data_IF_576916165320
#
_entry.id   IF_576916165320
#
_cell.length_a   1.000
_cell.length_b   1.000
_cell.length_c   1.000
_cell.angle_alpha   90.00
_cell.angle_beta   90.00
_cell.angle_gamma   90.00
#
_symmetry.space_group_name_H-M   'P 1'
#
loop_
_entity.id
_entity.type
_entity.pdbx_description
1 polymer ?
#
# COMPACT_ATOMS: atom_id res chain seq x y z
N UNK A 1 -18.40 18.50 -19.52
CA UNK A 1 -18.22 18.98 -18.55
C UNK A 1 -19.05 18.52 -17.37
N UNK A 2 -17.78 17.27 -17.04
CA UNK A 2 -18.34 17.09 -15.45
C UNK A 2 -18.14 17.87 -14.46
N UNK A 3 -19.43 17.79 -13.80
CA UNK A 3 -18.92 18.58 -12.75
C UNK A 3 -18.28 18.41 -11.52
N UNK A 4 -17.25 19.99 -11.33
CA UNK A 4 -16.13 19.77 -10.07
C UNK A 4 -17.28 20.01 -8.63
N UNK A 5 -17.27 18.76 -8.60
CA UNK A 5 -17.78 18.38 -7.17
C UNK A 5 -17.34 19.10 -5.86
N UNK A 6 -17.76 19.76 -5.50
CA UNK A 6 -17.40 20.72 -4.20
C UNK A 6 -15.76 20.58 -3.68
N UNK A 7 -14.83 21.47 -3.89
CA UNK A 7 -13.22 20.13 -3.67
C UNK A 7 -12.84 21.07 -2.20
N UNK A 8 -13.89 20.31 -1.02
CA UNK A 8 -13.75 20.07 -0.04
C UNK A 8 -12.64 19.41 0.78
N UNK A 9 -11.77 18.74 -0.13
CA UNK A 9 -10.81 18.30 0.62
C UNK A 9 -9.36 18.70 0.90
N UNK A 10 -9.28 20.26 0.14
CA UNK A 10 -8.01 20.92 0.95
C UNK A 10 -8.10 21.88 1.97
N UNK A 11 -7.54 21.76 2.75
CA UNK A 11 -7.55 22.28 4.19
C UNK A 11 -6.00 23.13 4.49
N UNK A 12 -6.99 24.37 5.45
CA UNK A 12 -5.77 24.96 5.58
C UNK A 12 -4.65 24.39 6.85
N UNK A 13 -3.62 24.73 6.90
CA UNK A 13 -2.87 24.91 8.19
C UNK A 13 -3.85 24.77 9.49
N UNK A 14 -4.27 25.36 9.87
CA UNK A 14 -5.40 26.35 10.37
C UNK A 14 -6.04 24.91 11.02
N UNK A 15 -7.00 24.63 10.06
CA UNK A 15 -7.82 23.28 10.26
C UNK A 15 -6.93 22.50 10.50
N UNK A 16 -5.53 21.90 9.73
CA UNK A 16 -4.81 21.02 10.39
C UNK A 16 -4.56 20.76 11.75
N UNK A 17 -3.98 21.84 12.08
CA UNK A 17 -3.73 21.85 13.57
C UNK A 17 -4.94 22.11 14.51
N UNK A 18 -6.12 22.16 14.26
CA UNK A 18 -7.47 21.54 14.78
C UNK A 18 -7.81 20.72 14.20
N UNK A 19 -6.93 19.71 14.39
CA UNK A 19 -7.50 18.29 13.90
C UNK A 19 -8.65 17.64 15.06
N UNK A 20 -9.77 16.68 14.47
CA UNK A 20 -10.39 15.72 15.26
C UNK A 20 -9.41 14.75 16.20
N UNK A 21 -8.33 14.68 15.70
CA UNK A 21 -7.25 14.12 16.81
C UNK A 21 -6.78 14.85 17.95
N UNK A 22 -6.43 16.17 17.52
CA UNK A 22 -6.53 17.12 18.46
C UNK A 22 -7.06 17.21 19.58
N UNK A 23 -8.35 17.70 18.91
CA UNK A 23 -9.36 17.67 20.18
C UNK A 23 -10.07 16.28 21.30
N UNK A 24 -9.74 15.19 20.90
CA UNK A 24 -9.25 14.08 21.16
C UNK A 24 -8.39 13.91 22.09
N UNK A 25 -7.19 14.93 22.29
CA UNK A 25 -6.52 14.90 23.20
C UNK A 25 -5.19 14.46 22.18
N UNK A 26 -4.81 13.86 20.92
CA UNK A 26 -4.05 13.21 20.46
C UNK A 26 -2.99 14.64 20.53
N UNK A 27 -1.64 14.47 20.77
CA UNK A 27 -0.52 15.71 19.80
C UNK A 27 -0.14 15.45 18.49
N UNK A 28 0.29 16.46 18.09
CA UNK A 28 0.40 16.68 16.59
C UNK A 28 1.80 15.66 15.73
N UNK A 29 2.63 15.32 16.96
CA UNK A 29 3.46 14.28 16.93
C UNK A 29 3.63 13.19 16.10
N UNK A 30 2.84 12.85 17.35
CA UNK A 30 1.91 11.46 17.54
C UNK A 30 1.13 11.14 16.18
N UNK A 31 0.13 12.35 15.55
CA UNK A 31 -0.71 12.01 14.55
C UNK A 31 0.10 12.01 14.10
N UNK A 32 1.49 12.82 13.47
CA UNK A 32 2.20 12.50 12.06
C UNK A 32 2.78 11.29 12.07
N UNK A 33 3.40 11.13 13.47
CA UNK A 33 3.88 9.09 13.31
C UNK A 33 2.75 8.16 12.84
N UNK A 34 1.00 8.34 13.55
CA UNK A 34 0.79 7.50 13.19
C UNK A 34 -0.03 7.56 11.22
N UNK A 35 0.01 8.64 10.86
CA UNK A 35 -0.04 8.87 9.39
C UNK A 35 1.10 8.31 8.90
N UNK A 36 2.34 8.29 8.69
CA UNK A 36 3.45 7.80 8.56
C UNK A 36 2.90 6.35 8.35
N UNK A 37 3.47 6.38 9.70
CA UNK A 37 2.55 4.51 9.71
C UNK A 37 1.67 3.98 9.02
N UNK A 38 0.31 4.49 9.25
CA UNK A 38 -0.19 4.05 8.42
C UNK A 38 -0.16 4.05 6.97
N UNK A 39 0.53 4.78 6.31
CA UNK A 39 0.92 5.34 4.65
C UNK A 39 1.79 3.97 4.57
N UNK A 40 2.79 3.72 5.31
CA UNK A 40 3.70 2.93 4.74
C UNK A 40 3.03 1.33 5.45
N UNK A 41 2.02 1.87 6.04
CA UNK A 41 1.50 0.27 6.06
C UNK A 41 0.05 -0.33 4.73
N UNK A 42 0.20 1.17 4.31
CA UNK A 42 -0.63 0.68 2.96
C UNK A 42 0.37 0.17 2.20
N UNK A 43 1.27 0.64 1.68
CA UNK A 43 2.08 0.76 0.78
C UNK A 43 2.78 -1.17 1.11
N UNK A 44 3.81 -1.19 2.59
CA UNK A 44 4.07 -2.58 2.61
C UNK A 44 2.72 -3.50 1.53
N UNK A 45 1.70 -3.33 2.08
CA UNK A 45 0.55 -4.61 2.51
C UNK A 45 0.34 -4.41 0.51
N UNK A 46 0.37 -3.25 -0.21
CA UNK A 46 -0.08 -3.03 -1.47
C UNK A 46 1.20 -3.86 -2.23
N UNK A 47 1.92 -3.50 -2.11
CA UNK A 47 3.49 -4.42 -2.46
C UNK A 47 2.75 -6.03 -2.41
N UNK A 48 2.59 -6.53 -1.25
CA UNK A 48 2.36 -7.81 -1.23
C UNK A 48 0.91 -8.59 -1.95
N UNK A 49 0.06 -7.52 -1.94
CA UNK A 49 -0.86 -7.63 -2.70
C UNK A 49 -0.76 -7.76 -3.97
N UNK A 50 0.05 -7.64 -4.51
CA UNK A 50 0.77 -7.15 -5.99
C UNK A 50 -0.61 -6.08 -6.63
N UNK A 51 -0.55 -5.08 -5.75
CA UNK A 51 -1.49 -3.84 -6.29
C UNK A 51 -0.91 -2.79 -6.98
N UNK A 52 -1.42 -2.27 -8.08
CA UNK A 52 -0.45 -1.02 -8.89
C UNK A 52 -0.17 -0.36 -8.01
N UNK A 53 0.53 0.71 -8.37
CA UNK A 53 1.16 2.17 -7.02
C UNK A 53 0.24 2.83 -7.32
N UNK A 54 -0.83 3.02 -8.48
CA UNK A 54 -1.80 4.16 -8.25
C UNK A 54 -2.57 3.69 -7.37
N UNK A 55 -3.13 2.04 -7.02
CA UNK A 55 -3.96 1.66 -6.03
C UNK A 55 -3.10 1.79 -4.62
N UNK A 56 -2.26 1.64 -4.44
CA UNK A 56 -1.42 2.28 -3.30
C UNK A 56 -1.56 3.67 -3.13
N UNK A 57 -1.52 4.58 -3.88
CA UNK A 57 -1.34 6.66 -3.86
C UNK A 57 -3.18 6.45 -3.47
N UNK A 58 -3.89 5.71 -4.11
CA UNK A 58 -5.62 6.12 -3.50
C UNK A 58 -5.87 5.53 -2.42
N UNK A 59 -5.29 4.90 -2.02
CA UNK A 59 -5.34 4.03 -0.28
C UNK A 59 -4.96 5.52 0.86
N UNK A 60 -3.40 5.67 0.19
CA UNK A 60 -2.84 6.29 1.62
C UNK A 60 -3.55 7.92 1.16
N UNK A 61 -4.35 8.83 0.05
CA UNK A 61 -4.91 9.80 -0.01
C UNK A 61 -6.43 9.44 0.84
N UNK A 62 -7.11 8.36 0.49
CA UNK A 62 -8.46 8.18 1.22
C UNK A 62 -8.27 7.84 3.05
N UNK A 63 -7.19 7.27 3.19
CA UNK A 63 -6.58 7.40 4.23
C UNK A 63 -6.37 9.22 4.92
N UNK A 64 -5.31 9.66 4.59
CA UNK A 64 -4.90 11.10 4.95
C UNK A 64 -6.32 11.85 4.76
N UNK A 65 -7.55 11.34 4.23
CA UNK A 65 -8.52 12.44 4.24
C UNK A 65 -9.40 12.15 5.28
N UNK A 66 -9.51 11.23 5.07
CA UNK A 66 -10.45 10.05 6.93
C UNK A 66 -10.05 11.21 7.54
N UNK A 67 -8.96 10.98 8.44
CA UNK A 67 -8.37 11.26 9.37
C UNK A 67 -8.39 12.91 9.64
N UNK A 68 -8.77 13.30 8.46
CA UNK A 68 -8.93 15.12 9.05
C UNK A 68 -10.37 15.13 8.99
N UNK A 69 -11.34 14.51 9.33
CA UNK A 69 -12.59 14.48 9.52
C UNK A 69 -12.88 13.34 10.42
N UNK A 70 -12.13 12.19 11.28
CA UNK A 70 -11.88 11.60 12.08
C UNK A 70 -10.94 11.53 13.20
N UNK A 71 -10.95 11.28 14.06
CA UNK A 71 -9.82 11.22 15.43
C UNK A 71 -8.91 9.30 15.61
N UNK A 72 -7.49 9.51 15.54
CA UNK A 72 -7.20 7.91 15.67
C UNK A 72 -7.49 7.73 17.23
N UNK A 73 -7.82 8.25 17.94
CA UNK A 73 -8.68 8.08 19.67
C UNK A 73 -9.73 7.18 19.02
N UNK A 74 -10.77 7.29 17.81
CA UNK A 74 -11.85 6.53 17.57
C UNK A 74 -11.91 5.64 16.58
N UNK A 75 -10.69 5.77 15.80
CA UNK A 75 -10.37 5.24 14.96
C UNK A 75 -9.24 4.07 14.28
N UNK A 76 -9.27 2.69 14.77
CA UNK A 76 -7.58 2.39 14.37
C UNK A 76 -7.02 2.47 13.54
N UNK A 77 -5.79 3.05 13.49
CA UNK A 77 -5.02 3.65 11.94
C UNK A 77 -4.30 1.98 11.53
N UNK A 78 -4.69 0.42 12.05
CA UNK A 78 -4.68 -0.36 11.71
C UNK A 78 -5.70 -0.69 10.20
N UNK A 79 -6.76 -0.91 10.73
CA UNK A 79 -8.25 -1.37 10.19
C UNK A 79 -8.57 -0.21 8.96
N UNK A 80 -8.02 0.91 9.53
CA UNK A 80 -8.81 2.23 8.63
C UNK A 80 -7.59 2.14 6.95
N UNK A 81 -6.44 1.92 7.77
CA UNK A 81 -5.30 1.36 6.49
C UNK A 81 -5.52 0.44 5.48
N UNK A 82 -6.31 -0.81 6.36
CA UNK A 82 -6.72 -2.14 5.67
C UNK A 82 -7.87 -1.49 4.43
N UNK A 83 -9.04 -1.07 5.57
CA UNK A 83 -10.62 -0.82 4.64
C UNK A 83 -10.01 0.16 3.26
N UNK A 84 -8.71 1.31 3.98
CA UNK A 84 -8.93 2.03 2.42
C UNK A 84 -8.15 1.62 1.73
N UNK A 85 -6.99 0.41 1.67
CA UNK A 85 -6.15 0.20 0.34
C UNK A 85 -7.43 -1.11 -0.17
N UNK A 86 -8.50 -1.97 0.57
CA UNK A 86 -8.93 -2.14 0.32
C UNK A 86 -10.37 -1.61 -0.75
N UNK A 87 -10.65 -0.64 0.14
CA UNK A 87 -11.80 0.50 -1.20
C UNK A 87 -11.38 0.99 -2.47
N UNK A 88 -9.53 1.46 -2.44
CA UNK A 88 -8.95 1.38 -3.47
C UNK A 88 -8.81 0.86 -4.12
N UNK A 89 -8.67 -1.01 -3.72
CA UNK A 89 -8.53 -1.40 -5.18
C UNK A 89 -9.72 -1.69 -5.92
N UNK A 90 -10.96 -1.55 -5.08
CA UNK A 90 -12.00 -1.11 -6.22
C UNK A 90 -12.19 -0.60 -7.09
N UNK A 91 -12.07 0.77 -6.58
CA UNK A 91 -11.92 2.37 -7.16
C UNK A 91 -10.89 1.99 -8.30
N UNK A 92 -9.67 1.87 -8.27
CA UNK A 92 -9.01 1.53 -9.28
C UNK A 92 -9.01 0.52 -10.15
N UNK A 93 -10.28 -0.53 -10.47
CA UNK A 93 -10.65 -1.45 -11.00
C UNK A 93 -9.44 -2.68 -10.74
N UNK A 94 -8.60 -3.06 -9.53
CA UNK A 94 -8.16 -3.56 -9.37
C UNK A 94 -7.89 -4.78 -7.94
N UNK A 95 -10.00 -4.89 -8.10
CA UNK A 95 -10.09 -5.31 -6.58
C UNK A 95 -9.89 -6.43 -6.05
N UNK A 96 -9.24 -6.68 -4.69
CA UNK A 96 -8.82 -7.54 -3.96
C UNK A 96 -10.21 -8.21 -3.04
N UNK A 97 -10.16 -9.44 -3.08
CA UNK A 97 -10.99 -10.21 -1.73
C UNK A 97 -10.48 -9.80 -0.47
N UNK A 98 -11.48 -9.49 0.30
CA UNK A 98 -11.08 -9.05 2.05
C UNK A 98 -10.65 -9.98 2.41
N UNK A 99 -10.56 -11.34 2.38
CA UNK A 99 -9.61 -12.40 2.89
C UNK A 99 -8.19 -12.39 2.78
N UNK A 100 -8.20 -11.92 1.45
CA UNK A 100 -6.56 -11.15 1.12
C UNK A 100 -6.04 -10.45 1.98
N UNK A 101 -6.87 -9.28 1.84
CA UNK A 101 -6.40 -8.11 2.22
C UNK A 101 -6.04 -8.63 3.70
N UNK A 102 -7.10 -9.07 4.88
CA UNK A 102 -6.95 -9.19 6.22
C UNK A 102 -6.05 -10.16 6.69
N UNK A 103 -5.78 -11.03 5.65
CA UNK A 103 -4.32 -12.09 5.88
C UNK A 103 -3.28 -11.24 5.79
N UNK A 104 -2.93 -10.34 4.80
CA UNK A 104 -1.60 -9.50 4.24
C UNK A 104 -1.40 -8.51 5.46
N UNK A 105 -2.42 -7.70 5.97
CA UNK A 105 -2.60 -7.09 7.27
C UNK A 105 -2.23 -7.56 8.63
N UNK A 106 -2.80 -8.92 8.62
CA UNK A 106 -1.96 -9.70 9.76
C UNK A 106 -0.98 -10.01 10.11
N UNK A 107 -0.02 -10.52 8.48
CA UNK A 107 1.40 -11.01 8.73
C UNK A 107 1.84 -9.85 8.52
N UNK A 108 1.65 -8.68 8.24
CA UNK A 108 2.32 -7.12 8.45
C UNK A 108 2.05 -6.83 10.00
N UNK A 109 1.62 -6.75 10.49
CA UNK A 109 1.36 -6.59 11.74
C UNK A 109 1.94 -7.39 12.67
N UNK A 110 1.77 -8.79 12.76
CA UNK A 110 3.36 -9.82 12.96
C UNK A 110 4.48 -9.04 12.75
N UNK A 111 4.88 -9.27 11.69
CA UNK A 111 6.33 -8.57 11.41
C UNK A 111 6.69 -6.71 11.62
N UNK A 112 5.72 -6.36 11.75
CA UNK A 112 6.41 -5.07 11.99
C UNK A 112 6.16 -4.90 13.98
N UNK A 113 6.11 -5.84 14.53
CA UNK A 113 5.58 -6.02 16.52
C UNK A 113 6.33 -7.57 16.57
N UNK A 114 7.19 -8.02 15.65
CA UNK A 114 8.64 -8.98 15.98
C UNK A 114 7.65 -10.02 16.87
N UNK A 115 6.17 -10.58 16.14
CA UNK A 115 5.47 -11.48 16.57
C UNK A 115 5.90 -12.89 15.29
N UNK A 116 5.77 -13.64 16.17
CA UNK A 116 5.81 -14.89 15.31
C UNK A 116 4.80 -15.18 13.92
N UNK A 117 5.18 -14.98 12.94
CA UNK A 117 4.09 -15.24 11.54
C UNK A 117 3.46 -16.66 12.01
N UNK A 118 1.95 -16.68 12.50
CA UNK A 118 1.43 -17.37 12.18
C UNK A 118 0.06 -17.24 11.20
N UNK A 119 -0.78 -18.34 11.11
CA UNK A 119 -1.20 -18.52 9.79
C UNK A 119 -3.10 -17.93 10.62
N UNK A 120 -3.86 -17.25 9.77
CA UNK A 120 -4.96 -17.03 10.69
C UNK A 120 -5.65 -17.87 10.16
N UNK A 121 -6.22 -18.36 11.43
CA UNK A 121 -7.40 -19.41 10.42
C UNK A 121 -8.80 -19.10 10.43
N UNK A 122 -9.10 -19.15 9.35
CA UNK A 122 -10.03 -18.66 8.30
C UNK A 122 -11.62 -19.15 8.61
N UNK A 123 -11.50 -20.16 9.79
CA UNK A 123 -12.64 -20.51 10.36
C UNK A 123 -12.69 -19.89 11.47
N UNK A 124 -11.90 -18.86 12.04
CA UNK A 124 -12.08 -18.59 13.53
C UNK A 124 -13.12 -17.34 13.63
N UNK A 125 -13.73 -17.29 15.05
CA UNK A 125 -14.60 -15.99 15.53
C UNK A 125 -13.77 -14.85 14.92
N UNK A 126 -12.48 -14.60 15.21
CA UNK A 126 -11.73 -13.75 14.83
C UNK A 126 -11.58 -13.27 13.42
N UNK A 127 -11.04 -14.06 12.62
CA UNK A 127 -11.32 -13.60 11.17
C UNK A 127 -12.79 -13.23 10.51
N UNK A 128 -13.87 -13.66 11.40
CA UNK A 128 -15.11 -13.43 11.14
C UNK A 128 -15.76 -11.71 11.43
N UNK A 129 -15.04 -11.89 12.52
CA UNK A 129 -15.21 -10.10 13.47
C UNK A 129 -14.13 -9.30 12.60
N UNK A 130 -13.10 -9.51 12.18
CA UNK A 130 -12.26 -9.03 11.27
C UNK A 130 -12.78 -8.61 9.83
N UNK A 131 -13.44 -8.98 9.25
CA UNK A 131 -14.12 -9.59 7.89
C UNK A 131 -15.36 -8.39 8.40
N UNK A 132 -16.07 -8.27 9.25
CA UNK A 132 -17.23 -7.47 9.47
C UNK A 132 -16.59 -5.91 9.86
N UNK A 133 -15.66 -6.24 10.54
CA UNK A 133 -14.76 -4.80 11.25
C UNK A 133 -14.35 -4.12 9.39
N UNK A 134 -13.58 -4.66 8.80
CA UNK A 134 -12.90 -4.13 7.63
C UNK A 134 -14.20 -3.71 6.72
N UNK A 135 -15.51 -4.21 6.78
CA UNK A 135 -16.66 -4.01 5.56
C UNK A 135 -17.25 -2.59 6.50
N UNK A 136 -17.17 -2.80 7.95
CA UNK A 136 -17.78 -1.68 8.62
C UNK A 136 -16.75 -0.44 8.42
N UNK A 137 -15.64 -0.23 8.17
CA UNK A 137 -14.40 0.96 8.17
C UNK A 137 -14.70 1.04 7.30
N UNK A 138 -14.84 0.24 5.59
CA UNK A 138 -14.85 0.93 4.82
C UNK A 138 -16.17 2.21 4.60
N UNK A 139 -17.77 1.14 4.75
CA UNK A 139 -18.63 2.06 5.14
C UNK A 139 -18.36 3.25 5.98
N UNK A 140 -17.88 3.65 6.49
CA UNK A 140 -17.47 5.26 7.39
C UNK A 140 -16.72 5.96 6.38
N UNK A 141 -15.48 5.21 5.67
CA UNK A 141 -14.85 5.61 4.90
C UNK A 141 -15.70 6.60 4.23
N UNK A 142 -16.47 5.87 3.39
CA UNK A 142 -17.05 6.28 1.98
C UNK A 142 -18.32 7.01 2.33
N UNK A 143 -18.99 6.77 3.70
CA UNK A 143 -20.02 8.06 4.56
C UNK A 143 -19.42 9.21 4.93
N UNK A 144 -17.92 9.55 5.31
CA UNK A 144 -17.16 10.59 5.62
C UNK A 144 -16.65 11.40 4.17
N UNK A 145 -16.47 10.50 3.10
CA UNK A 145 -15.82 11.33 1.96
C UNK A 145 -17.58 11.65 1.35
N UNK A 146 -18.39 11.17 1.19
CA UNK A 146 -20.09 11.72 0.97
C UNK A 146 -20.02 10.94 -0.27
N UNK A 147 -18.95 9.53 -0.87
CA UNK A 147 -18.64 8.96 -2.13
C UNK A 147 -18.22 9.72 -3.11
N UNK A 148 -17.95 10.62 -2.79
CA UNK A 148 -16.67 11.42 -4.01
C UNK A 148 -15.52 11.38 -3.21
N UNK A 149 -15.30 9.71 -4.00
CA UNK A 149 -13.45 9.35 -3.94
C UNK A 149 -12.59 9.66 -4.73
N UNK A 150 -12.89 10.39 -5.99
CA UNK A 150 -12.15 10.38 -6.59
C UNK A 150 -11.10 11.42 -6.64
N UNK A 151 -9.87 10.68 -6.82
CA UNK A 151 -8.10 10.92 -6.51
C UNK A 151 -7.34 11.43 -7.74
N UNK A 152 -7.26 12.61 -7.64
CA UNK A 152 -5.66 13.02 -9.04
C UNK A 152 -4.37 12.71 -7.98
N UNK A 153 -3.38 12.34 -8.64
CA UNK A 153 -2.33 11.86 -7.57
C UNK A 153 -0.75 12.79 -8.84
N UNK A 154 -0.11 13.57 -8.04
CA UNK A 154 0.79 13.99 -8.73
C UNK A 154 1.82 13.56 -9.68
N UNK A 155 1.70 12.18 -9.68
CA UNK A 155 2.46 10.62 -10.89
C UNK A 155 1.81 11.93 -12.16
N UNK A 156 0.50 11.95 -12.52
CA UNK A 156 0.31 12.17 -13.67
C UNK A 156 0.55 13.50 -14.31
N UNK A 157 1.03 14.04 -13.73
CA UNK A 157 1.57 15.58 -14.10
C UNK A 157 3.38 15.36 -14.28
N UNK A 158 4.00 15.11 -14.04
CA UNK A 158 5.54 14.79 -13.75
C UNK A 158 6.02 14.54 -14.91
N UNK A 159 5.62 13.44 -15.54
CA UNK A 159 5.76 13.29 -17.47
C UNK A 159 5.80 14.63 -18.02
N UNK A 160 5.13 15.14 -18.30
CA UNK A 160 4.74 16.37 -19.19
C UNK A 160 5.26 17.36 -18.30
N UNK A 161 5.44 17.44 -17.38
CA UNK A 161 6.16 19.04 -16.63
C UNK A 161 7.87 18.93 -16.67
N UNK A 162 8.13 17.70 -16.55
CA UNK A 162 9.51 17.52 -17.01
C UNK A 162 9.69 17.57 -18.85
N UNK A 163 8.96 16.66 -19.61
CA UNK A 163 9.46 17.35 -20.79
C UNK A 163 8.98 18.90 -21.10
N UNK A 164 7.92 19.53 -20.81
CA UNK A 164 7.85 20.91 -21.54
C UNK A 164 9.32 21.78 -20.61
N UNK A 165 9.48 21.14 -19.53
CA UNK A 165 11.26 21.77 -19.24
C UNK A 165 12.36 21.45 -19.56
N UNK A 166 12.55 20.70 -20.86
CA UNK A 166 13.43 19.52 -21.45
C UNK A 166 14.43 19.18 -20.16
N UNK A 167 14.05 18.47 -19.11
CA UNK A 167 15.11 18.44 -18.46
C UNK A 167 15.58 17.08 -18.51
N UNK A 168 16.74 16.52 -17.87
CA UNK A 168 17.50 15.26 -18.17
C UNK A 168 16.01 14.11 -17.79
N UNK A 169 16.25 12.97 -18.31
CA UNK A 169 15.46 11.88 -17.85
C UNK A 169 15.65 11.19 -16.58
N UNK A 170 17.06 11.07 -15.98
CA UNK A 170 17.39 10.97 -14.84
C UNK A 170 16.34 11.39 -14.17
N UNK A 171 16.11 12.56 -13.73
CA UNK A 171 15.66 13.40 -13.32
C UNK A 171 13.81 12.98 -13.15
N UNK A 172 13.28 12.05 -13.88
CA UNK A 172 11.78 11.49 -13.79
C UNK A 172 11.43 10.45 -12.67
N UNK A 173 12.92 9.25 -12.87
CA UNK A 173 12.68 8.55 -11.65
C UNK A 173 12.59 9.08 -10.31
N UNK A 174 13.98 9.95 -9.69
CA UNK A 174 13.50 10.91 -8.38
C UNK A 174 12.38 11.80 -8.11
N UNK A 175 11.87 12.59 -9.19
CA UNK A 175 10.42 13.10 -9.08
C UNK A 175 9.49 12.49 -8.79
N UNK A 176 9.69 11.37 -9.69
CA UNK A 176 8.50 10.31 -9.01
C UNK A 176 8.55 9.63 -8.04
N UNK A 177 9.68 9.12 -7.31
CA UNK A 177 10.48 8.26 -5.58
C UNK A 177 9.82 9.49 -4.88
N UNK A 178 10.07 10.95 -5.16
CA UNK A 178 9.57 12.13 -4.14
C UNK A 178 8.02 12.05 -4.30
N UNK A 179 7.27 11.92 -4.91
CA UNK A 179 6.03 12.28 -5.45
C UNK A 179 5.09 11.02 -4.39
N UNK A 180 5.79 9.85 -4.44
CA UNK A 180 5.25 8.76 -3.61
C UNK A 180 5.73 9.36 -2.24
N UNK A 181 6.73 9.44 -1.75
CA UNK A 181 7.29 10.12 -0.62
C UNK A 181 6.22 10.99 0.29
N UNK A 182 5.69 11.91 -0.99
CA UNK A 182 5.04 13.20 -0.50
C UNK A 182 3.72 12.67 -0.16
N UNK A 183 3.52 11.42 -0.35
CA UNK A 183 1.69 10.51 -0.04
C UNK A 183 1.82 10.35 1.20
N UNK A 184 3.24 10.29 2.15
CA UNK A 184 2.94 9.69 3.11
C UNK A 184 2.90 11.09 4.36
N UNK A 185 2.58 12.24 3.69
CA UNK A 185 2.37 13.61 4.36
C UNK A 185 0.94 14.09 3.87
N UNK A 186 0.73 14.97 4.53
CA UNK A 186 -0.55 15.45 4.06
C UNK A 186 -0.50 16.78 3.44
N UNK A 187 0.72 16.59 2.32
CA UNK A 187 0.62 17.35 1.11
C UNK A 187 -0.92 16.96 0.14
N UNK A 188 -1.31 16.22 -0.17
CA UNK A 188 -2.36 15.25 -0.51
C UNK A 188 -4.08 16.11 0.05
N UNK A 189 -3.80 16.49 1.65
CA UNK A 189 -4.95 17.92 1.42
C UNK A 189 -4.67 18.73 1.78
N UNK A 190 -3.92 19.60 1.83
CA UNK A 190 -3.33 21.07 1.54
C UNK A 190 -3.28 21.44 0.11
N UNK A 191 -2.67 20.64 -1.19
CA UNK A 191 -2.25 21.41 -1.82
C UNK A 191 -2.78 20.32 -3.57
N UNK A 192 -2.73 21.25 -4.28
CA UNK A 192 -3.74 20.23 -5.41
C UNK A 192 -2.07 19.71 -6.37
N UNK A 193 -2.90 18.74 -6.91
CA UNK A 193 -1.79 17.54 -7.69
C UNK A 193 -0.81 18.42 -8.54
N UNK A 194 -1.17 19.63 -9.04
CA UNK A 194 -0.29 20.49 -9.99
C UNK A 194 0.70 20.69 -9.00
N UNK A 195 0.79 21.45 -7.63
CA UNK A 195 1.45 22.31 -7.11
C UNK A 195 2.30 20.35 -6.20
N UNK A 196 1.88 20.30 -6.17
CA UNK A 196 2.65 18.71 -5.29
C UNK A 196 3.67 18.41 -6.15
N UNK A 197 3.21 17.71 -7.73
CA UNK A 197 4.11 18.00 -8.87
C UNK A 197 5.28 18.86 -8.89
N UNK A 198 4.94 20.12 -9.00
CA UNK A 198 5.79 21.20 -9.17
C UNK A 198 7.21 21.29 -8.41
N UNK A 199 6.30 20.71 -7.21
CA UNK A 199 6.91 21.02 -5.63
C UNK A 199 8.31 19.34 -5.94
N UNK A 200 7.70 18.67 -6.16
CA UNK A 200 9.01 17.43 -6.37
C UNK A 200 9.55 17.18 -7.52
N UNK A 201 8.78 18.08 -8.77
CA UNK A 201 9.84 18.45 -9.95
C UNK A 201 11.22 19.46 -9.32
N UNK A 202 11.03 20.22 -8.39
CA UNK A 202 11.94 21.55 -8.06
C UNK A 202 12.97 20.25 -7.33
N UNK A 203 12.50 19.94 -6.34
CA UNK A 203 13.02 19.34 -5.62
C UNK A 203 13.88 18.49 -5.73
N UNK A 204 13.31 17.47 -6.94
CA UNK A 204 14.34 16.67 -7.99
C UNK A 204 15.38 17.12 -8.78
N UNK A 205 15.22 18.57 -9.64
CA UNK A 205 16.10 19.19 -9.78
C UNK A 205 17.25 19.84 -9.12
N UNK A 206 16.98 20.49 -8.21
CA UNK A 206 18.18 20.78 -7.10
C UNK A 206 18.60 19.74 -6.51
N UNK A 207 18.39 18.29 -6.57
CA UNK A 207 18.90 17.40 -5.95
C UNK A 207 20.06 16.92 -7.37
N UNK A 208 20.11 17.41 -8.34
CA UNK A 208 20.60 16.79 -9.28
C UNK A 208 21.53 17.75 -10.05
N UNK A 209 21.28 18.94 -9.38
CA UNK A 209 21.56 20.81 -9.90
C UNK A 209 21.54 20.91 -11.40
N UNK A 210 20.21 20.88 -11.88
CA UNK A 210 20.09 21.10 -13.33
C UNK A 210 18.96 22.75 -12.79
N UNK A 211 19.78 23.37 -13.26
CA UNK A 211 19.19 24.79 -13.46
C UNK A 211 17.81 24.58 -13.95
N UNK A 212 16.74 25.53 -13.44
CA UNK A 212 15.03 25.64 -14.08
C UNK A 212 14.98 26.58 -14.66
N UNK A 213 13.68 27.07 -15.18
CA UNK A 213 13.59 28.62 -15.88
C UNK A 213 13.15 29.29 -14.90
N UNK A 214 13.93 30.70 -14.54
CA UNK A 214 13.39 31.75 -13.42
C UNK A 214 12.59 32.92 -13.94
N UNK A 215 13.02 33.25 -15.41
CA UNK A 215 12.39 34.48 -16.39
C UNK A 215 12.09 34.03 -17.40
N UNK A 216 10.28 33.31 -17.40
CA UNK A 216 9.83 33.81 -16.77
C UNK A 216 9.69 32.73 -15.76
N UNK A 217 9.20 32.65 -14.31
CA UNK A 217 9.16 31.20 -13.48
C UNK A 217 8.67 30.27 -14.23
N UNK A 218 9.16 29.19 -14.05
CA UNK A 218 8.45 28.40 -14.85
C UNK A 218 7.40 27.41 -14.00
N UNK A 219 7.29 27.55 -12.95
CA UNK A 219 6.15 27.58 -11.98
C UNK A 219 4.70 27.58 -12.27
N UNK A 220 4.84 29.06 -13.01
CA UNK A 220 3.38 29.88 -13.44
C UNK A 220 2.72 28.97 -14.03
N UNK A 221 3.64 28.56 -15.43
CA UNK A 221 3.05 27.80 -16.58
C UNK A 221 2.31 26.14 -16.12
N UNK A 222 2.36 26.32 -14.56
CA UNK A 222 1.24 24.71 -14.87
C UNK A 222 0.90 25.11 -13.08
N UNK A 223 0.39 26.44 -13.10
CA UNK A 223 -0.72 26.95 -12.43
C UNK A 223 -0.22 27.03 -10.88
N UNK A 224 1.24 26.79 -10.34
CA UNK A 224 1.60 26.43 -9.24
C UNK A 224 2.21 27.74 -8.61
N UNK A 225 2.18 28.39 -7.19
CA UNK A 225 3.07 29.33 -6.77
C UNK A 225 4.45 28.71 -6.19
N UNK A 226 5.41 29.41 -5.91
CA UNK A 226 6.59 29.11 -5.29
C UNK A 226 6.16 28.98 -3.77
N UNK A 227 5.37 30.04 -3.61
CA UNK A 227 5.60 29.47 -1.94
C UNK A 227 4.88 28.19 -1.69
N UNK A 228 3.84 27.69 -2.17
CA UNK A 228 3.53 26.03 -2.54
C UNK A 228 4.36 25.15 -3.05
N UNK A 229 5.53 25.30 -4.09
CA UNK A 229 6.65 24.39 -3.93
C UNK A 229 7.59 24.29 -3.16
N UNK A 230 7.90 25.78 -1.84
CA UNK A 230 8.61 25.91 -1.26
C UNK A 230 8.67 25.36 0.24
N UNK A 231 7.19 24.66 0.41
CA UNK A 231 5.96 24.58 1.15
C UNK A 231 6.14 22.72 1.24
N UNK A 232 6.59 22.16 -0.24
CA UNK A 232 6.56 20.87 -0.62
C UNK A 232 7.50 20.68 -0.35
N UNK A 233 8.82 21.37 -0.82
CA UNK A 233 9.70 20.38 -0.44
C UNK A 233 10.80 20.67 1.28
N UNK A 234 9.71 22.09 1.80
CA UNK A 234 10.43 21.55 3.55
C UNK A 234 9.57 20.74 3.86
N UNK A 235 8.17 20.26 3.94
CA UNK A 235 7.91 19.52 4.33
C UNK A 235 8.27 17.75 3.81
N UNK A 236 9.20 17.45 2.74
CA UNK A 236 9.59 16.45 2.29
C UNK A 236 11.14 16.60 2.98
N UNK A 237 11.45 18.20 3.27
CA UNK A 237 13.19 17.82 4.05
C UNK A 237 12.39 17.02 5.53
N UNK A 238 11.41 17.61 6.35
CA UNK A 238 11.32 17.44 7.13
C UNK A 238 10.63 15.82 7.59
N UNK A 239 10.22 15.54 6.67
CA UNK A 239 9.61 13.52 6.53
C UNK A 239 11.12 12.89 6.25
N UNK A 240 12.32 13.53 6.01
CA UNK A 240 13.63 12.71 5.74
C UNK A 240 14.20 13.04 6.96
N UNK A 241 13.89 13.98 8.10
CA UNK A 241 14.72 13.79 9.33
C UNK A 241 13.89 13.14 10.48
N UNK A 242 12.21 12.70 10.44
CA UNK A 242 11.81 11.89 11.25
C UNK A 242 12.53 10.32 11.24
N UNK A 243 12.52 10.12 12.50
CA UNK A 243 12.83 8.60 12.65
C UNK A 243 11.61 7.67 12.11
N UNK A 244 11.90 6.21 12.08
CA UNK A 244 10.97 5.12 11.37
C UNK A 244 9.62 5.54 12.21
N UNK A 245 9.05 5.38 11.71
CA UNK A 245 7.13 5.00 11.93
C UNK A 245 6.66 3.99 12.95
N UNK A 246 6.52 3.89 14.35
CA UNK A 246 6.43 2.85 14.70
C UNK A 246 4.72 3.45 15.32
N UNK A 247 3.83 2.10 15.59
CA UNK A 247 2.97 2.14 16.20
C UNK A 247 2.36 2.57 17.66
N UNK A 248 1.85 3.61 18.00
CA UNK A 248 1.37 4.49 18.92
C UNK A 248 -0.06 4.20 19.45
N UNK A 249 -0.25 2.91 20.66
CA UNK A 249 -1.70 2.86 20.90
C UNK A 249 -2.56 4.09 21.36
N UNK A 250 -3.56 4.86 20.75
CA UNK A 250 -4.14 5.56 20.71
C UNK A 250 -5.84 5.64 21.16
N UNK A 251 -6.42 4.35 20.23
CA UNK A 251 -7.79 4.06 20.65
C UNK A 251 -8.22 4.21 21.51
N UNK A 252 -9.25 4.46 22.12
CA UNK A 252 -10.03 4.52 23.80
C UNK A 252 -11.05 3.39 23.74
N UNK A 253 -11.67 2.50 22.13
CA UNK A 253 -12.29 1.98 22.46
C UNK A 253 -11.84 0.67 23.27
N UNK A 254 -11.36 0.21 24.13
CA UNK A 254 -11.37 -0.64 25.48
C UNK A 254 -10.74 -1.85 24.84
N UNK A 255 -10.63 -2.51 23.56
CA UNK A 255 -9.80 -3.68 22.89
C UNK A 255 -8.86 -2.62 22.06
N UNK A 256 -7.65 -2.87 21.99
CA UNK A 256 -6.67 -2.67 20.22
C UNK A 256 -6.80 -3.57 19.50
N UNK A 257 -7.44 -2.82 18.19
CA UNK A 257 -7.84 -3.83 17.03
C UNK A 257 -6.53 -4.60 16.51
N UNK A 258 -6.61 -5.51 16.86
CA UNK A 258 -5.24 -6.27 16.58
C UNK A 258 -5.72 -7.29 15.57
N UNK A 259 -5.04 -7.35 14.55
CA UNK A 259 -4.96 -8.75 13.16
C UNK A 259 -4.53 -9.98 14.24
N UNK A 260 -3.28 -9.73 14.83
CA UNK A 260 -2.87 -10.58 15.91
C UNK A 260 -3.49 -11.17 16.78
N UNK A 261 -3.28 -12.36 17.29
CA UNK A 261 -3.89 -13.15 18.35
C UNK A 261 -3.84 -12.85 20.29
N UNK A 262 -3.06 -11.87 20.49
CA UNK A 262 -2.51 -11.48 21.82
C UNK A 262 -3.62 -10.27 21.87
N UNK A 263 -4.62 -10.52 22.48
CA UNK A 263 -5.81 -9.20 23.43
C UNK A 263 -5.94 -9.82 24.88
N UNK A 264 -5.13 -9.47 25.58
CA UNK A 264 -5.49 -9.44 26.90
C UNK A 264 -4.61 -10.55 27.81
N UNK A 265 -3.38 -11.10 27.90
CA UNK A 265 -3.19 -12.02 28.83
C UNK A 265 -1.47 -11.87 29.45
N UNK A 266 -1.05 -10.47 29.40
CA UNK A 266 0.08 -10.14 29.87
C UNK A 266 0.47 -8.85 30.51
N UNK A 267 -0.51 -8.64 31.66
CA UNK A 267 -0.65 -8.30 33.14
C UNK A 267 -0.70 -9.03 34.01
N UNK A 268 0.74 -10.56 34.61
CA UNK A 268 1.33 -10.42 35.10
C UNK A 268 2.48 -11.22 35.24
N UNK A 269 3.43 -10.49 35.58
CA UNK A 269 4.84 -10.62 36.44
C UNK A 269 5.03 -10.65 37.37
N UNK A 270 4.76 -11.44 38.44
CA UNK A 270 5.28 -11.13 39.81
C UNK A 270 6.24 -10.33 40.13
N UNK A 271 6.75 -9.90 40.66
CA UNK A 271 8.06 -9.06 40.99
C UNK A 271 8.67 -9.95 41.54
N UNK A 272 10.32 -9.48 41.19
CA UNK A 272 11.16 -10.17 41.54
C UNK A 272 11.60 -10.38 42.89
N UNK A 273 11.13 -11.89 43.47
CA UNK A 273 11.96 -11.85 44.88
C UNK A 273 13.51 -11.98 44.85
N UNK A 274 13.70 -10.80 45.60
CA UNK A 274 14.71 -10.53 46.45
C UNK A 274 15.00 -11.69 47.52
N UNK A 275 15.99 -12.59 46.79
CA UNK A 275 17.00 -13.77 48.11
C UNK A 275 17.93 -12.88 48.57
N UNK A 276 17.76 -12.80 49.71
CA UNK A 276 18.61 -12.03 50.85
C UNK A 276 19.96 -12.98 50.98
N UNK A 277 21.08 -12.47 50.85
CA UNK A 277 22.68 -13.15 50.79
C UNK A 277 23.02 -13.06 52.24
N UNK A 278 22.77 -13.86 53.12
CA UNK A 278 23.29 -14.01 54.23
C UNK A 278 24.75 -14.48 54.94
N UNK A 279 25.62 -14.19 56.14
CA UNK A 279 27.07 -14.03 55.87
C UNK A 279 28.28 -14.93 56.20
N UNK A 280 29.21 -14.62 56.43
CA UNK A 280 30.46 -15.67 56.20
C UNK A 280 31.13 -16.05 57.19
N UNK A 281 32.06 -16.91 56.33
CA UNK A 281 33.07 -17.81 58.08
C UNK A 281 34.55 -17.98 57.37
N UNK A 282 35.13 -16.50 57.86
CA UNK A 282 36.62 -17.00 58.40
C UNK A 282 37.95 -16.93 57.10
N UNK A 283 38.68 -16.39 56.85
CA UNK A 283 39.86 -16.14 58.41
C UNK A 283 40.77 -15.32 57.20
N UNK A 284 41.49 -14.16 58.07
CA UNK A 284 42.28 -13.52 58.56
C UNK A 284 43.21 -12.37 57.53
N UNK A 285 43.07 -11.26 58.28
CA UNK A 285 44.35 -10.66 58.53
C UNK A 285 44.91 -9.19 57.76
N UNK A 286 44.91 -8.47 58.24
CA UNK A 286 45.91 -7.21 58.01
C UNK A 286 45.11 -5.97 57.50
N UNK A 287 44.56 -5.36 58.10
CA UNK A 287 45.86 -3.60 58.47
C UNK A 287 46.58 -3.29 57.13
N UNK A 288 45.94 -2.38 56.87
CA UNK A 288 45.38 -0.64 57.38
C UNK A 288 45.60 0.49 56.40
N UNK A 289 44.39 1.46 56.94
CA UNK A 289 44.68 2.89 56.67
C UNK A 289 44.70 3.73 55.44
N UNK A 290 44.81 4.56 55.18
CA UNK A 290 44.09 5.15 55.74
C UNK A 290 44.08 6.98 54.11
N UNK A 291 42.64 7.58 54.07
CA UNK A 291 42.84 9.19 53.38
C UNK A 291 42.78 9.06 51.88
N UNK A 292 41.91 10.05 51.31
CA UNK A 292 41.35 10.95 50.90
C UNK A 292 42.26 12.16 50.39
N UNK A 293 41.39 12.69 49.61
CA UNK A 293 41.64 14.01 48.97
C UNK A 293 42.83 14.33 47.57
N UNK A 294 42.32 15.12 46.70
CA UNK A 294 41.84 15.68 45.80
C UNK A 294 42.19 16.57 44.94
N UNK A 295 41.42 17.04 43.73
CA UNK A 295 41.87 18.09 42.97
C UNK A 295 42.99 18.17 41.86
N UNK A 296 43.14 18.47 41.00
CA UNK A 296 42.15 19.29 39.68
C UNK A 296 43.16 19.74 37.95
N UNK A 297 41.81 19.81 37.29
CA UNK A 297 42.27 20.71 35.76
C UNK A 297 43.16 20.02 34.92
N UNK A 298 42.64 20.33 33.90
CA UNK A 298 42.78 20.40 32.66
C UNK A 298 44.38 19.96 31.49
N UNK A 299 44.35 19.18 30.55
CA UNK A 299 43.77 19.96 29.30
C UNK A 299 43.68 18.97 27.85
N UNK A 300 42.94 20.03 26.75
CA UNK A 300 42.95 19.14 25.66
C UNK A 300 43.99 18.42 24.95
N UNK A 301 43.50 17.61 24.00
CA UNK A 301 44.30 17.09 22.83
C UNK A 301 44.19 15.26 22.59
N UNK A 302 43.19 14.28 22.59
CA UNK A 302 42.19 13.52 22.01
C UNK A 302 41.54 12.71 21.54
N UNK A 303 40.64 13.81 20.47
CA UNK A 303 39.61 13.21 20.35
C UNK A 303 39.70 13.24 18.72
N UNK A 304 41.28 14.02 18.02
CA UNK A 304 41.38 14.13 16.44
C UNK A 304 41.59 13.37 16.08
N UNK A 305 42.38 12.25 16.77
CA UNK A 305 43.23 11.04 16.30
C UNK A 305 42.85 9.67 15.72
N UNK A 306 41.39 9.99 16.32
CA UNK A 306 40.83 8.48 16.18
C UNK A 306 39.49 8.45 14.86
N UNK A 307 39.40 10.09 14.10
CA UNK A 307 38.72 10.04 13.17
C UNK A 307 39.61 9.86 11.49
N UNK A 308 40.24 10.03 12.17
CA UNK A 308 41.43 10.34 11.33
C UNK A 308 41.99 8.38 10.63
N UNK A 309 41.47 8.01 11.52
CA UNK A 309 41.96 6.33 11.12
C UNK A 309 40.80 5.60 10.65
N UNK A 310 39.46 5.84 10.83
CA UNK A 310 38.64 5.50 10.21
C UNK A 310 38.00 5.83 8.57
N UNK A 311 38.73 7.24 8.40
CA UNK A 311 38.46 7.25 6.79
C UNK A 311 39.21 6.80 5.65
N UNK A 312 40.20 5.92 5.98
CA UNK A 312 41.07 5.32 5.30
C UNK A 312 41.14 3.99 4.95
N UNK A 313 39.95 3.52 5.68
CA UNK A 313 39.42 2.07 5.42
C UNK A 313 38.36 1.39 4.68
N UNK A 314 37.73 2.99 3.91
CA UNK A 314 36.56 2.62 2.92
C UNK A 314 36.81 2.71 1.59
N UNK A 315 38.30 3.05 1.24
CA UNK A 315 38.36 3.63 0.12
C UNK A 315 39.48 2.23 -1.08
N UNK A 316 39.19 0.97 -0.52
CA UNK A 316 39.91 -0.03 -1.01
C UNK A 316 39.08 -1.53 -0.85
N UNK A 317 37.90 -1.69 -1.93
CA UNK A 317 37.72 -2.43 -2.36
C UNK A 317 36.85 -2.64 -3.53
N UNK A 318 37.35 -1.76 -4.51
CA UNK A 318 37.13 -2.94 -5.78
C UNK A 318 38.60 -2.76 -7.09
N UNK A 319 38.35 -3.97 -7.72
CA UNK A 319 39.51 -4.80 -8.47
C UNK A 319 40.53 -5.55 -7.59
N UNK A 320 40.81 -6.63 -7.87
CA UNK A 320 40.42 -7.66 -8.40
C UNK A 320 41.67 -8.90 -8.35
N UNK A 321 41.20 -9.77 -8.48
CA UNK A 321 41.96 -11.56 -8.43
C UNK A 321 41.85 -11.90 -10.08
N UNK A 322 42.55 -12.47 -10.80
CA UNK A 322 42.86 -13.09 -11.64
C UNK A 322 44.51 -13.43 -12.20
N UNK A 323 45.01 -14.11 -11.71
CA UNK A 323 46.22 -14.91 -11.79
C UNK A 323 46.43 -16.11 -12.86
N UNK A 324 47.18 -16.83 -13.47
CA UNK A 324 47.95 -16.08 -14.25
C UNK A 324 48.50 -17.24 -15.41
N UNK A 325 49.63 -16.50 -16.43
CA UNK A 325 50.91 -17.35 -17.39
C UNK A 325 51.27 -17.02 -18.58
N UNK A 326 52.58 -16.61 -18.45
CA UNK A 326 53.56 -16.02 -19.15
C UNK A 326 53.43 -15.69 -20.68
N UNK A 327 54.03 -14.56 -21.04
CA UNK A 327 54.43 -13.74 -22.18
C UNK A 327 55.61 -14.75 -23.18
N UNK A 328 56.26 -14.14 -23.92
CA UNK A 328 56.49 -12.61 -23.83
C UNK A 328 56.79 -12.62 -25.95
N UNK A 329 56.51 -11.14 -26.04
CA UNK A 329 57.08 -9.87 -27.64
C UNK A 329 56.73 -10.36 -28.76
N UNK A 330 56.63 -8.89 -29.66
CA UNK A 330 57.32 -7.96 -29.51
C UNK A 330 56.68 -7.09 -30.49
N UNK A 331 56.46 -5.68 -30.63
CA UNK A 331 56.28 -4.70 -31.45
C UNK A 331 55.46 -4.31 -32.65
N UNK A 332 54.54 -3.48 -32.25
CA UNK A 332 54.58 -1.92 -33.17
C UNK A 332 53.92 -1.86 -35.09
N UNK A 333 53.18 -1.49 -34.65
CA UNK A 333 52.72 -0.06 -35.59
C UNK A 333 51.81 -0.47 -36.83
N UNK A 334 51.49 0.61 -37.40
CA UNK A 334 50.50 1.30 -38.20
C UNK A 334 50.09 1.55 -40.06
N UNK A 335 49.35 0.79 -39.71
CA UNK A 335 48.40 1.57 -41.82
C UNK A 335 49.07 1.07 -42.73
N UNK A 336 48.43 0.51 -43.20
CA UNK A 336 48.33 0.59 -45.32
C UNK A 336 47.21 -0.46 -45.83
N UNK A 337 46.66 0.26 -46.69
CA UNK A 337 45.93 -0.38 -47.83
C UNK A 337 46.62 0.00 -48.91
N UNK A 338 46.65 -0.38 -50.30
CA UNK A 338 45.91 -1.85 -50.53
C UNK A 338 46.29 -3.26 -51.38
N UNK A 339 45.36 -3.81 -51.93
CA UNK A 339 45.25 -4.65 -53.01
C UNK A 339 45.57 -6.11 -53.44
N UNK A 340 44.09 -6.73 -53.94
CA UNK A 340 44.00 -7.68 -55.35
C UNK A 340 44.13 -8.94 -55.26
N UNK A 341 43.27 -9.96 -55.82
CA UNK A 341 43.39 -11.16 -56.69
C UNK A 341 43.13 -12.38 -55.88
N UNK A 342 42.72 -13.25 -56.17
CA UNK A 342 41.70 -13.51 -57.33
C UNK A 342 40.71 -14.86 -56.59
N UNK A 343 39.16 -14.97 -56.85
CA UNK A 343 38.54 -16.18 -57.48
C UNK A 343 38.50 -17.20 -56.36
N UNK A 344 36.96 -17.83 -55.82
CA UNK A 344 36.62 -18.79 -56.83
C UNK A 344 34.95 -19.33 -56.02
N UNK A 345 34.16 -19.60 -56.69
CA UNK A 345 32.78 -19.48 -56.39
C UNK A 345 32.75 -21.25 -55.99
N UNK A 346 31.76 -21.39 -54.93
CA UNK A 346 30.47 -22.25 -55.09
C UNK A 346 29.95 -22.50 -53.95
N UNK A 347 28.73 -22.74 -53.67
CA UNK A 347 28.17 -23.86 -52.51
C UNK A 347 27.44 -23.04 -51.37
N UNK A 348 26.74 -21.91 -51.45
CA UNK A 348 25.41 -21.47 -50.72
C UNK A 348 24.31 -23.00 -51.04
N UNK A 349 23.18 -23.65 -50.05
CA UNK A 349 22.65 -24.41 -50.42
C UNK A 349 22.81 -25.39 -49.01
N UNK A 350 22.26 -25.23 -47.84
CA UNK A 350 22.17 -25.86 -46.39
C UNK A 350 21.53 -25.41 -45.80
N UNK A 351 22.34 -24.16 -45.15
CA UNK A 351 22.27 -23.75 -44.16
C UNK A 351 20.67 -22.45 -43.92
N UNK A 352 19.98 -22.41 -44.70
CA UNK A 352 18.20 -21.28 -44.71
C UNK A 352 17.52 -22.66 -44.31
N UNK A 353 17.43 -23.69 -44.53
CA UNK A 353 16.06 -24.57 -43.96
C UNK A 353 15.99 -24.92 -42.44
N UNK A 354 17.41 -24.65 -41.90
CA UNK A 354 17.27 -25.18 -40.10
C UNK A 354 17.13 -23.66 -39.59
N UNK A 355 17.54 -22.82 -40.40
CA UNK A 355 16.84 -21.72 -39.47
C UNK A 355 15.40 -21.40 -39.67
N UNK A 356 14.57 -21.97 -40.33
CA UNK A 356 13.51 -21.94 -40.78
C UNK A 356 13.15 -22.43 -39.41
N UNK A 357 12.84 -23.92 -39.50
CA UNK A 357 12.39 -24.85 -38.34
C UNK A 357 12.37 -24.12 -37.45
N UNK A 358 13.64 -23.64 -36.43
CA UNK A 358 13.98 -23.17 -35.52
C UNK A 358 12.93 -22.02 -34.98
N UNK A 359 12.75 -20.93 -36.08
CA UNK A 359 12.09 -20.26 -35.62
C UNK A 359 10.19 -20.73 -35.85
N UNK A 360 10.19 -21.59 -36.64
CA UNK A 360 8.60 -21.88 -36.57
C UNK A 360 8.69 -22.57 -34.97
N UNK A 361 9.52 -24.09 -34.72
CA UNK A 361 9.70 -24.34 -33.20
C UNK A 361 9.09 -22.93 -32.20
N UNK A 362 9.67 -22.13 -32.12
CA UNK A 362 9.82 -20.92 -31.05
C UNK A 362 8.37 -20.45 -31.64
N UNK A 363 7.82 -19.75 -32.88
CA UNK A 363 6.41 -19.97 -32.97
C UNK A 363 5.00 -20.55 -32.08
N UNK A 364 5.42 -21.72 -32.50
CA UNK A 364 4.80 -22.77 -31.41
C UNK A 364 4.89 -22.84 -30.25
N UNK A 365 6.53 -23.22 -29.43
CA UNK A 365 6.16 -22.48 -28.05
C UNK A 365 5.37 -21.42 -27.44
N UNK A 366 5.83 -19.94 -27.96
CA UNK A 366 5.01 -18.93 -27.67
C UNK A 366 3.44 -19.12 -28.02
N UNK A 367 2.79 -20.00 -28.71
CA UNK A 367 1.41 -20.32 -29.02
C UNK A 367 0.99 -21.07 -27.82
N UNK A 368 1.60 -22.18 -27.60
CA UNK A 368 1.41 -23.14 -26.36
C UNK A 368 1.02 -21.92 -24.82
N UNK A 369 2.57 -21.00 -24.49
CA UNK A 369 2.35 -20.19 -23.66
C UNK A 369 1.64 -19.19 -23.54
N UNK A 370 0.68 -18.83 -24.80
CA UNK A 370 -0.08 -18.26 -24.65
C UNK A 370 -1.77 -18.80 -24.74
N UNK A 371 -1.78 -20.39 -24.55
CA UNK A 371 -2.90 -21.06 -24.44
C UNK A 371 -2.74 -21.20 -22.96
N UNK A 372 -1.56 -21.69 -22.43
CA UNK A 372 -1.72 -22.13 -20.91
C UNK A 372 -1.27 -20.62 -19.91
N UNK A 373 -1.55 -19.13 -20.90
CA UNK A 373 -2.06 -18.23 -20.14
C UNK A 373 -3.38 -17.85 -20.00
N UNK A 374 -3.97 -18.53 -21.41
CA UNK A 374 -5.69 -18.22 -21.69
C UNK A 374 -6.15 -19.38 -20.41
N UNK A 375 -5.87 -20.59 -20.35
CA UNK A 375 -6.53 -21.24 -19.57
C UNK A 375 -6.30 -21.16 -18.24
N UNK A 376 -5.04 -20.11 -17.60
CA UNK A 376 -5.37 -20.15 -16.28
C UNK A 376 -5.67 -18.84 -15.91
N UNK A 377 -6.17 -18.13 -17.01
CA UNK A 377 -7.17 -16.66 -16.42
C UNK A 377 -8.53 -17.26 -16.61
N UNK A 378 -8.80 -18.76 -17.42
CA UNK A 378 -10.38 -19.35 -17.51
C UNK A 378 -10.28 -20.41 -16.02
N UNK A 379 -9.33 -20.65 -15.43
CA UNK A 379 -9.25 -20.94 -14.09
C UNK A 379 -9.49 -20.32 -12.85
N UNK A 380 -8.76 -18.91 -12.87
CA UNK A 380 -9.41 -17.92 -12.16
C UNK A 380 -10.87 -17.15 -12.38
N UNK A 381 -11.05 -17.13 -13.47
CA UNK A 381 -12.57 -16.92 -13.45
C UNK A 381 -13.34 -17.56 -13.02
N UNK A 382 -13.61 -18.87 -13.17
CA UNK A 382 -13.92 -19.77 -12.80
C UNK A 382 -14.02 -20.16 -10.72
N UNK A 383 -12.72 -20.36 -10.55
CA UNK A 383 -12.88 -19.80 -9.11
C UNK A 383 -12.97 -18.15 -8.19
N UNK A 384 -13.29 -17.28 -9.04
CA UNK A 384 -14.01 -16.03 -9.01
C UNK A 384 -16.06 -16.50 -8.60
N UNK A 385 -16.19 -17.18 -9.46
CA UNK A 385 -17.90 -17.73 -10.20
C UNK A 385 -18.20 -18.73 -8.80
N UNK A 386 -17.71 -19.28 -8.70
CA UNK A 386 -17.79 -20.46 -7.00
C UNK A 386 -17.62 -19.77 -5.61
N UNK A 387 -16.48 -18.29 -5.77
CA UNK A 387 -16.42 -17.79 -4.81
C UNK A 387 -17.88 -17.02 -4.60
N UNK A 388 -17.82 -16.04 -5.34
CA UNK A 388 -19.22 -15.22 -5.60
C UNK A 388 -20.68 -15.59 -5.39
N UNK A 389 -20.92 -16.98 -6.01
CA UNK A 389 -21.96 -17.79 -5.38
C UNK A 389 -21.72 -18.42 -3.96
N UNK A 390 -20.97 -18.42 -3.49
CA UNK A 390 -20.34 -19.18 -1.60
C UNK A 390 -20.76 -17.27 -1.52
N UNK A 391 -20.26 -16.34 -1.58
CA UNK A 391 -20.70 -15.48 -0.33
C UNK A 391 -21.98 -14.49 -0.66
N UNK A 392 -22.78 -15.55 -2.02
CA UNK A 392 -24.30 -15.10 -2.15
C UNK A 392 -24.74 -15.97 -1.45
N UNK A 393 -25.05 -16.95 -1.07
CA UNK A 393 -25.11 -18.28 -0.05
C UNK A 393 -24.96 -17.90 0.96
N UNK A 394 -23.89 -17.33 1.51
CA UNK A 394 -23.70 -16.70 2.88
C UNK A 394 -24.64 -15.68 3.43
N UNK A 395 -24.87 -14.23 2.47
CA UNK A 395 -25.55 -13.83 2.46
C UNK A 395 -27.49 -13.67 2.55
N UNK A 396 -27.59 -14.54 1.87
CA UNK A 396 -28.83 -15.26 1.84
C UNK A 396 -29.36 -16.39 3.24
N UNK A 397 -28.16 -16.49 3.76
CA UNK A 397 -28.23 -17.17 5.03
C UNK A 397 -28.05 -16.24 6.93
N UNK A 398 -27.49 -15.40 6.11
CA UNK A 398 -27.49 -14.36 7.24
C UNK A 398 -29.17 -13.37 6.84
N UNK A 399 -29.47 -13.41 5.64
CA UNK A 399 -30.82 -12.61 5.60
C UNK A 399 -32.12 -13.77 6.50
N UNK A 400 -31.92 -15.11 6.67
CA UNK A 400 -32.79 -16.07 7.04
C UNK A 400 -32.11 -15.82 8.60
N UNK A 401 -31.17 -16.05 8.64
CA UNK A 401 -31.17 -15.95 10.52
C UNK A 401 -32.04 -14.44 10.94
N UNK A 402 -32.00 -13.40 10.69
CA UNK A 402 -32.43 -11.99 10.46
C UNK A 402 -33.90 -11.91 10.79
N UNK A 403 -34.60 -12.64 10.22
CA UNK A 403 -35.75 -12.69 9.83
C UNK A 403 -36.17 -13.75 11.19
N UNK A 404 -35.21 -14.67 11.37
CA UNK A 404 -35.89 -15.77 12.85
C UNK A 404 -35.73 -15.13 13.56
N UNK A 405 -34.70 -14.12 13.65
CA UNK A 405 -34.64 -13.02 15.11
C UNK A 405 -35.91 -12.51 14.94
N UNK A 406 -36.63 -11.99 13.85
CA UNK A 406 -37.45 -10.87 14.28
C UNK A 406 -38.59 -11.35 14.38
N UNK A 407 -39.06 -12.68 13.95
CA UNK A 407 -39.76 -13.47 14.17
C UNK A 407 -40.51 -14.12 15.67
N UNK A 408 -39.04 -14.55 16.39
CA UNK A 408 -38.72 -14.37 17.94
C UNK A 408 -39.22 -14.07 18.76
N UNK A 409 -38.30 -12.32 18.75
CA UNK A 409 -39.01 -11.14 19.08
C UNK A 409 -40.79 -10.75 18.99
N UNK A 410 -41.47 -11.41 17.64
CA UNK A 410 -42.57 -11.11 17.82
C UNK A 410 -43.37 -12.27 18.47
N UNK A 411 -42.88 -13.51 18.85
CA UNK A 411 -43.58 -14.64 19.40
C UNK A 411 -43.35 -14.34 21.16
N UNK A 412 -42.94 -13.60 21.43
CA UNK A 412 -42.75 -12.66 23.30
C UNK A 412 -43.88 -12.18 23.65
N UNK A 413 -44.26 -11.65 22.64
CA UNK A 413 -45.13 -10.51 22.96
C UNK A 413 -46.63 -10.63 23.18
N UNK A 414 -46.93 -12.15 23.17
CA UNK A 414 -48.22 -12.06 22.88
C UNK A 414 -48.83 -13.32 23.68
N UNK A 415 -48.81 -13.26 25.29
CA UNK A 415 -48.69 -14.39 25.90
C UNK A 415 -50.75 -13.90 26.72
N UNK A 416 -51.75 -14.86 25.88
CA UNK A 416 -52.93 -14.45 26.27
C UNK A 416 -54.11 -15.36 25.83
N UNK A 417 -54.59 -16.25 26.46
CA UNK A 417 -56.36 -16.82 26.21
C UNK A 417 -56.13 -17.84 25.42
N UNK A 418 -56.31 -18.90 26.14
CA UNK A 418 -56.94 -20.53 25.85
C UNK A 418 -58.16 -20.39 24.71
N UNK A 419 -58.47 -22.18 24.46
CA UNK A 419 -59.44 -22.48 23.85
C UNK A 419 -60.50 -22.35 22.73
N UNK A 420 -60.39 -23.17 21.51
CA UNK A 420 -61.27 -23.78 21.15
C UNK A 420 -61.03 -24.31 19.83
N UNK A 421 -61.44 -25.69 19.41
CA UNK A 421 -61.24 -26.49 17.92
C UNK A 421 -63.17 -26.35 17.93
N UNK A 422 -62.97 -26.33 16.40
CA UNK A 422 -64.27 -27.08 15.71
C UNK A 422 -63.46 -26.85 14.02
N UNK A 423 -63.88 -27.85 13.55
CA UNK A 423 -63.58 -28.47 11.96
C UNK A 423 -65.03 -27.74 11.52
N UNK A 424 -65.17 -27.38 9.88
CA UNK A 424 -66.18 -27.53 8.83
C UNK A 424 -65.66 -26.90 7.46
N UNK A 425 -65.43 -27.65 6.54
CA UNK A 425 -66.19 -28.04 5.43
C UNK A 425 -66.77 -27.04 4.51
N UNK A 426 -66.03 -27.36 3.20
CA UNK A 426 -66.65 -27.25 2.08
C UNK A 426 -67.60 -26.04 1.78
N UNK A 427 -66.97 -25.56 0.13
CA UNK A 427 -67.99 -24.99 -1.05
C UNK A 427 -68.31 -24.00 -1.11
N UNK A 428 -68.27 -23.26 -2.44
CA UNK A 428 -68.25 -23.70 -3.63
C UNK A 428 -67.77 -22.57 -5.08
N UNK A 429 -67.42 -23.29 -6.09
CA UNK A 429 -68.10 -22.40 -7.34
C UNK A 429 -66.97 -21.73 -8.58
N UNK A 430 -66.12 -22.34 -8.98
CA UNK A 430 -65.97 -23.12 -10.76
C UNK A 430 -66.28 -21.75 -11.51
N UNK A 431 -65.22 -21.59 -12.52
CA UNK A 431 -65.20 -21.78 -13.81
C UNK A 431 -65.66 -20.95 -15.03
N UNK A 432 -64.77 -20.81 -15.95
CA UNK A 432 -64.70 -20.78 -17.30
C UNK A 432 -64.60 -19.01 -17.62
N UNK A 433 -63.50 -18.62 -18.43
CA UNK A 433 -63.12 -19.34 -19.74
C UNK A 433 -63.37 -18.98 -21.07
N UNK A 434 -62.31 -18.21 -21.50
CA UNK A 434 -62.47 -17.56 -23.44
C UNK A 434 -61.60 -16.53 -23.63
N UNK A 435 -60.93 -16.43 -25.07
CA UNK A 435 -60.43 -17.37 -26.31
C UNK A 435 -59.08 -15.89 -26.75
N UNK A 436 -58.14 -16.95 -27.45
CA UNK A 436 -57.92 -17.10 -28.46
C UNK A 436 -58.14 -16.10 -28.98
N UNK A 437 -56.57 -15.19 -30.11
CA UNK A 437 -56.58 -14.95 -31.64
C UNK A 437 -55.00 -14.24 -31.65
N UNK A 438 -53.73 -14.89 -32.05
CA UNK A 438 -52.94 -14.55 -32.74
C UNK A 438 -53.65 -13.66 -34.05
N UNK A 439 -52.71 -12.52 -33.82
CA UNK A 439 -52.25 -11.68 -35.46
C UNK A 439 -50.62 -11.71 -35.82
N UNK A 440 -49.44 -12.88 -36.56
CA UNK A 440 -48.80 -12.83 -37.43
C UNK A 440 -48.95 -12.78 -38.41
N UNK A 441 -48.31 -11.65 -39.24
CA UNK A 441 -47.86 -11.58 -40.94
C UNK A 441 -46.74 -10.73 -40.98
N UNK A 442 -45.91 -10.96 -41.88
CA UNK A 442 -45.07 -10.11 -42.64
C UNK A 442 -44.71 -8.73 -42.98
N UNK A 443 -43.13 -8.85 -42.80
CA UNK A 443 -41.99 -8.41 -43.96
C UNK A 443 -41.36 -9.42 -44.33
N UNK A 444 -41.05 -9.52 -45.60
CA UNK A 444 -40.15 -10.38 -46.24
C UNK A 444 -38.80 -9.71 -46.36
N UNK A 445 -38.01 -11.17 -46.00
CA UNK A 445 -36.70 -11.34 -46.88
C UNK A 445 -36.77 -11.07 -47.83
N UNK A 446 -35.57 -10.17 -48.66
CA UNK A 446 -34.90 -10.53 -49.88
C UNK A 446 -33.22 -9.93 -49.85
N UNK A 447 -32.67 -10.88 -50.57
CA UNK A 447 -30.91 -11.58 -50.18
C UNK A 447 -30.50 -10.59 -51.55
N UNK A 448 -28.85 -10.67 -51.11
CA UNK A 448 -27.84 -10.62 -51.98
C UNK A 448 -27.20 -9.66 -53.01
N UNK A 449 -25.84 -9.49 -52.97
CA UNK A 449 -24.86 -9.49 -53.37
C UNK A 449 -25.22 -7.95 -54.47
N UNK A 450 -24.01 -7.19 -54.14
CA UNK A 450 -23.01 -6.38 -55.00
C UNK A 450 -21.91 -5.75 -53.94
#
# INVERSE_FOLDING_TARGET
>A
MIYTAIDNFYLTDEQLKNSPSSKDGIDEATETTLRIYGCDLIQESGILLKLPQAVMATGQVLFHRFYCKKSFARFDVKIVAASSLWLASKLEESPRRARQVIIVFHRMECRRENLPIEHLDLYSKKFSDLKAELSRTERHILKEMGFVCHVEHPHKFISNYLATLETPPELRQEAWNLANDSLRTTLCVRFKSEVVACGVVYAAARRFQVPLPENPPWWKAFDADKSGIDEVCRVLARLYSLPKAQYIPVCKDGKPFTFSTRSADSQSQPPPKEVPLSPPANNNANVSNTTVAVADVETEGAKEAKIKMALDKLKESKQSDDESKSMPTTDSDAREEPRHKSKSEHKTESSGEKSKDRDRERERDRERDRERAKARDRDRGRDSDRERERDETERDRDKVKDRGHRSKDRTKDSGGHSEKSRHHSSRDRDYRGSSYSSREKDRHRHHSYA
#
